data_IF_630331202328
#
_entry.id   IF_630331202328
#
_cell.length_a   1.000
_cell.length_b   1.000
_cell.length_c   1.000
_cell.angle_alpha   90.00
_cell.angle_beta   90.00
_cell.angle_gamma   90.00
#
_symmetry.space_group_name_H-M   'P 1'
#
loop_
_entity.id
_entity.type
_entity.pdbx_description
1 polymer ?
#
# COMPACT_ATOMS: atom_id res chain seq x y z
N UNK A 1 -4.24 33.52 27.80
CA UNK A 1 -3.29 31.94 27.19
C UNK A 1 -4.08 31.07 27.31
N UNK A 2 -4.71 30.23 26.00
CA UNK A 2 -5.37 28.91 25.73
C UNK A 2 -3.97 28.14 25.79
N UNK A 3 -3.79 27.17 26.67
CA UNK A 3 -2.61 25.84 26.40
C UNK A 3 -3.09 25.07 25.96
N UNK A 4 -3.31 23.91 25.37
CA UNK A 4 -3.90 22.70 24.96
C UNK A 4 -2.78 21.41 25.55
N UNK A 5 -2.97 20.95 26.65
CA UNK A 5 -2.38 19.90 27.04
C UNK A 5 -2.62 18.52 26.46
N UNK A 6 -2.04 17.82 25.61
CA UNK A 6 -2.02 16.82 24.97
C UNK A 6 -1.37 15.40 25.42
N UNK A 7 -2.10 14.78 26.18
CA UNK A 7 -1.30 13.28 26.58
C UNK A 7 -0.85 12.47 25.73
N UNK A 8 0.54 11.53 25.87
CA UNK A 8 0.27 10.37 25.01
C UNK A 8 2.00 10.22 25.29
N UNK A 9 1.89 8.84 25.85
CA UNK A 9 3.78 8.35 26.16
C UNK A 9 4.81 8.09 25.41
N UNK A 10 4.66 8.34 23.82
CA UNK A 10 5.43 8.12 22.99
C UNK A 10 5.37 8.97 22.02
N UNK A 11 5.75 10.54 22.44
CA UNK A 11 6.44 11.44 21.16
C UNK A 11 7.35 10.93 20.06
N UNK A 12 7.52 10.25 19.60
CA UNK A 12 8.25 9.42 18.75
C UNK A 12 9.44 10.91 18.28
N UNK A 13 10.60 11.12 18.38
CA UNK A 13 11.60 12.43 19.00
C UNK A 13 11.65 13.10 17.32
N UNK A 14 11.16 12.81 16.37
CA UNK A 14 11.18 13.25 15.16
C UNK A 14 10.42 13.74 14.56
N UNK A 15 9.04 13.13 14.70
CA UNK A 15 7.48 13.38 14.11
C UNK A 15 7.27 14.59 14.66
N UNK A 16 6.87 15.74 13.89
CA UNK A 16 6.31 17.11 14.32
C UNK A 16 5.14 16.94 14.15
N UNK A 17 4.42 16.51 15.11
CA UNK A 17 3.19 16.31 15.62
C UNK A 17 2.63 17.39 15.59
N UNK A 18 1.40 18.17 15.44
CA UNK A 18 0.53 19.04 15.86
C UNK A 18 -0.67 19.01 16.82
N UNK A 19 -0.37 18.21 17.57
CA UNK A 19 -1.64 17.39 18.60
C UNK A 19 -1.43 15.93 18.35
N UNK A 20 -2.73 15.69 17.71
CA UNK A 20 -3.18 14.05 17.38
C UNK A 20 -2.56 14.00 15.57
N UNK A 21 -2.43 15.26 15.08
CA UNK A 21 -2.35 15.27 13.77
C UNK A 21 -0.86 15.00 13.37
N UNK A 22 -0.30 13.91 12.50
CA UNK A 22 0.58 13.78 12.02
C UNK A 22 0.79 14.67 10.28
N UNK A 23 1.91 15.41 9.97
CA UNK A 23 2.16 15.98 8.80
C UNK A 23 2.48 14.88 7.67
N UNK A 24 3.10 13.87 8.31
CA UNK A 24 3.57 12.68 7.38
C UNK A 24 3.21 11.34 7.71
N UNK A 25 2.06 11.27 7.91
CA UNK A 25 0.94 10.14 8.40
C UNK A 25 1.15 9.12 7.07
N UNK A 26 1.47 7.97 7.13
CA UNK A 26 1.31 7.09 5.95
C UNK A 26 0.30 5.82 5.63
N UNK A 27 -0.81 5.75 5.36
CA UNK A 27 -1.80 5.28 5.03
C UNK A 27 -1.46 3.78 4.78
N UNK A 28 -0.48 3.50 3.99
CA UNK A 28 -0.11 2.34 3.25
C UNK A 28 0.33 1.81 4.77
N UNK A 29 1.09 1.95 5.40
CA UNK A 29 1.46 1.83 7.07
C UNK A 29 0.59 1.21 7.77
N UNK A 30 -0.46 1.98 8.32
CA UNK A 30 -1.47 2.06 9.09
C UNK A 30 -2.59 1.21 8.60
N UNK A 31 -2.30 0.94 7.16
CA UNK A 31 -3.27 -0.64 6.80
C UNK A 31 -2.38 -1.81 6.97
N UNK A 32 -1.14 -1.72 6.91
CA UNK A 32 -0.89 -2.71 7.22
C UNK A 32 -0.56 -3.42 8.84
N UNK A 33 -0.02 -2.08 9.70
CA UNK A 33 -0.52 -2.09 11.11
C UNK A 33 -1.85 -2.69 11.51
N UNK A 34 -3.04 -2.26 10.81
CA UNK A 34 -4.53 -2.28 11.01
C UNK A 34 -4.44 -4.27 10.84
N UNK A 35 -4.15 -4.62 9.43
CA UNK A 35 -4.09 -5.66 8.93
C UNK A 35 -3.61 -6.95 10.28
N UNK A 36 -2.54 -6.52 10.14
CA UNK A 36 -2.00 -7.35 11.32
C UNK A 36 -2.50 -7.84 12.70
N UNK A 37 -3.26 -6.60 13.02
CA UNK A 37 -4.33 -6.53 14.41
C UNK A 37 -5.26 -7.09 13.96
N UNK A 38 -6.15 -7.20 13.13
CA UNK A 38 -7.19 -7.88 12.26
C UNK A 38 -7.25 -9.47 12.66
N UNK A 39 -5.86 -9.83 11.64
CA UNK A 39 -5.74 -11.20 11.03
C UNK A 39 -5.54 -11.89 12.67
N UNK A 40 -4.94 -11.50 13.84
CA UNK A 40 -4.65 -12.11 14.92
C UNK A 40 -5.86 -12.39 15.57
N UNK A 41 -7.05 -11.04 14.99
CA UNK A 41 -8.33 -11.26 16.03
C UNK A 41 -8.97 -12.13 15.39
N UNK A 42 -8.77 -12.05 13.83
CA UNK A 42 -9.54 -13.39 12.93
C UNK A 42 -9.43 -14.64 13.20
N UNK A 43 -8.13 -15.08 13.46
CA UNK A 43 -7.44 -16.17 13.78
C UNK A 43 -7.48 -16.85 15.10
N UNK A 44 -7.77 -15.82 16.33
CA UNK A 44 -8.74 -16.14 17.74
C UNK A 44 -9.99 -17.06 17.67
N UNK A 45 -10.78 -16.24 16.72
CA UNK A 45 -12.47 -16.13 16.53
C UNK A 45 -12.77 -17.63 15.30
N UNK A 46 -11.89 -17.28 14.67
CA UNK A 46 -12.52 -18.48 13.13
C UNK A 46 -11.46 -19.74 13.32
N UNK A 47 -10.09 -19.52 13.61
CA UNK A 47 -8.93 -20.80 13.76
C UNK A 47 -8.29 -20.74 12.12
N UNK A 48 -9.03 -19.28 10.99
CA UNK A 48 -8.13 -19.05 9.39
C UNK A 48 -8.71 -17.58 9.58
N UNK A 49 -7.23 -16.84 8.88
CA UNK A 49 -7.94 -15.73 8.25
C UNK A 49 -7.08 -15.51 6.85
N UNK A 50 -7.66 -14.63 6.23
CA UNK A 50 -7.20 -14.19 5.10
C UNK A 50 -5.97 -13.31 4.79
N UNK A 51 -5.02 -13.26 4.10
CA UNK A 51 -3.65 -12.36 3.88
C UNK A 51 -4.46 -11.05 3.12
N UNK A 52 -3.57 -10.41 3.21
CA UNK A 52 -3.80 -8.92 2.53
C UNK A 52 -2.73 -7.97 1.40
N UNK A 53 -2.90 -7.95 -0.04
CA UNK A 53 -2.48 -7.17 -0.43
C UNK A 53 -2.88 -5.70 -0.73
N UNK A 54 -1.71 -4.87 -0.27
CA UNK A 54 -1.97 -3.25 -0.14
C UNK A 54 -1.25 -2.67 -1.59
N UNK A 55 -2.17 -1.96 -2.30
CA UNK A 55 -1.96 -1.44 -3.60
C UNK A 55 -1.69 -0.34 -3.15
N UNK A 56 -1.01 0.55 -3.89
CA UNK A 56 -0.69 2.14 -4.04
C UNK A 56 -0.43 2.71 -4.78
N UNK A 57 -1.21 3.98 -5.25
CA UNK A 57 -1.09 4.38 -6.87
C UNK A 57 -1.15 6.31 -6.63
N UNK A 58 0.10 6.58 -6.70
CA UNK A 58 -0.39 8.21 -6.78
C UNK A 58 -0.18 8.65 -7.77
N UNK A 59 -1.04 9.45 -7.80
CA UNK A 59 -1.44 10.11 -9.26
C UNK A 59 -1.08 11.68 -9.47
N UNK A 60 -0.57 12.08 -8.41
CA UNK A 60 0.15 13.34 -8.61
C UNK A 60 1.36 13.38 -8.94
N UNK A 61 2.67 12.24 -8.62
CA UNK A 61 3.44 11.80 -9.18
C UNK A 61 3.20 11.55 -11.20
N UNK A 62 2.22 11.06 -11.17
CA UNK A 62 2.15 10.70 -13.01
C UNK A 62 1.92 11.73 -13.73
N UNK A 63 1.38 13.24 -13.48
CA UNK A 63 1.13 13.93 -14.08
C UNK A 63 2.50 15.32 -13.95
N UNK A 64 3.56 14.84 -13.40
CA UNK A 64 4.93 15.56 -13.52
C UNK A 64 5.92 14.84 -14.28
N UNK A 65 6.16 15.09 -15.45
CA UNK A 65 7.29 14.70 -16.28
C UNK A 65 8.35 13.99 -15.53
N UNK A 66 9.14 13.03 -15.64
CA UNK A 66 9.92 12.00 -14.73
C UNK A 66 11.16 13.49 -14.61
N UNK A 67 11.03 13.96 -13.34
CA UNK A 67 12.18 14.97 -12.98
C UNK A 67 13.54 14.28 -13.13
N UNK A 68 13.83 14.91 -14.25
CA UNK A 68 15.61 14.58 -15.33
C UNK A 68 16.43 15.32 -14.42
N UNK A 69 16.96 13.90 -13.15
CA UNK A 69 18.32 14.35 -12.24
C UNK A 69 18.58 15.55 -12.75
N UNK A 70 18.63 17.00 -12.26
CA UNK A 70 19.37 17.97 -12.80
C UNK A 70 20.94 17.93 -12.46
N UNK A 71 21.18 17.58 -13.78
CA UNK A 71 22.80 17.48 -13.87
C UNK A 71 23.09 19.14 -12.46
N UNK A 72 23.86 19.04 -11.87
CA UNK A 72 24.45 19.67 -11.25
C UNK A 72 25.36 20.47 -11.88
N UNK A 73 24.96 21.68 -12.62
CA UNK A 73 25.97 22.37 -13.62
C UNK A 73 26.33 23.94 -12.54
N UNK A 74 27.53 23.48 -11.54
CA UNK A 74 28.41 24.34 -10.73
C UNK A 74 28.93 24.91 -11.85
N UNK A 75 28.88 26.41 -11.62
CA UNK A 75 29.39 27.48 -12.65
C UNK A 75 30.21 27.64 -11.29
N UNK A 76 31.75 27.68 -12.51
CA UNK A 76 33.02 27.82 -11.32
C UNK A 76 33.29 29.10 -12.00
N UNK A 77 34.12 30.18 -11.17
CA UNK A 77 34.33 31.58 -11.94
C UNK A 77 35.06 32.17 -12.93
N UNK A 78 35.37 31.04 -13.79
CA UNK A 78 36.84 31.31 -14.45
C UNK A 78 35.67 30.75 -16.51
N UNK A 79 34.46 31.42 -16.50
CA UNK A 79 33.70 31.39 -17.82
C UNK A 79 34.52 30.23 -18.66
N UNK A 80 34.33 28.86 -18.27
CA UNK A 80 34.24 27.99 -19.11
C UNK A 80 33.38 27.10 -19.05
N UNK A 81 32.36 26.76 -20.10
CA UNK A 81 31.26 25.99 -19.72
C UNK A 81 31.74 24.29 -20.05
N UNK A 82 31.66 23.23 -19.56
CA UNK A 82 32.17 21.83 -19.90
C UNK A 82 30.79 20.83 -19.12
N UNK A 83 30.97 19.97 -20.07
CA UNK A 83 29.67 19.20 -19.85
C UNK A 83 30.33 17.63 -19.53
N UNK A 84 30.49 17.49 -18.26
CA UNK A 84 31.82 16.57 -17.80
C UNK A 84 30.93 15.12 -18.17
N UNK A 85 31.30 14.62 -19.64
CA UNK A 85 30.77 13.19 -20.01
C UNK A 85 32.59 12.10 -19.72
N UNK A 86 32.77 11.83 -18.97
CA UNK A 86 33.41 11.07 -18.19
C UNK A 86 32.85 9.40 -17.26
N UNK A 87 32.55 7.86 -17.95
CA UNK A 87 31.90 7.37 -17.66
C UNK A 87 31.04 6.49 -18.36
N UNK A 88 32.31 5.69 -19.60
CA UNK A 88 32.09 4.60 -20.01
C UNK A 88 33.12 4.01 -20.28
N UNK A 89 33.79 2.56 -20.82
CA UNK A 89 32.46 1.74 -20.58
C UNK A 89 32.87 0.37 -20.17
N UNK A 90 32.20 -0.93 -19.87
CA UNK A 90 32.61 -2.02 -20.19
C UNK A 90 31.00 -2.40 -20.17
N UNK A 91 30.39 -3.39 -21.27
CA UNK A 91 29.70 -3.51 -21.86
C UNK A 91 29.80 -5.19 -21.91
N UNK A 92 28.67 -5.95 -21.42
CA UNK A 92 28.28 -7.12 -21.34
C UNK A 92 26.69 -7.47 -21.92
N UNK A 93 26.16 -7.77 -23.58
CA UNK A 93 24.93 -7.11 -23.58
C UNK A 93 24.74 -8.89 -23.70
N UNK A 94 23.37 -9.48 -24.51
CA UNK A 94 22.16 -9.85 -22.75
C UNK A 94 21.90 -11.58 -23.75
N UNK A 95 21.54 -12.37 -23.05
CA UNK A 95 20.33 -13.49 -23.34
C UNK A 95 19.34 -13.11 -23.33
N UNK A 96 17.85 -13.01 -24.06
CA UNK A 96 16.45 -13.23 -23.77
C UNK A 96 15.90 -13.10 -22.33
N UNK A 97 15.05 -12.54 -22.26
CA UNK A 97 13.65 -12.03 -22.81
C UNK A 97 12.66 -12.69 -22.76
N UNK A 98 11.24 -12.63 -21.46
CA UNK A 98 10.15 -12.70 -21.69
C UNK A 98 9.37 -11.12 -20.91
N UNK A 99 9.29 -10.35 -20.81
CA UNK A 99 8.33 -10.10 -21.82
C UNK A 99 6.94 -9.73 -21.07
N UNK A 100 7.11 -8.32 -20.21
CA UNK A 100 6.12 -6.80 -20.74
C UNK A 100 6.86 -5.76 -20.13
N UNK A 101 7.16 -5.16 -20.73
CA UNK A 101 7.45 -3.19 -20.24
C UNK A 101 5.92 -2.44 -20.57
N UNK A 102 5.80 -2.27 -19.33
CA UNK A 102 4.44 -1.09 -19.47
C UNK A 102 4.26 -0.56 -17.88
N UNK A 103 3.98 0.64 -17.79
CA UNK A 103 3.48 1.49 -16.76
C UNK A 103 3.80 1.70 -15.46
N UNK A 104 4.33 3.34 -15.25
CA UNK A 104 4.56 3.91 -13.97
C UNK A 104 4.06 2.89 -12.70
N UNK A 105 4.55 2.75 -11.59
CA UNK A 105 4.45 2.85 -10.14
C UNK A 105 3.27 2.29 -9.57
N UNK A 106 2.76 1.49 -9.78
CA UNK A 106 1.63 0.43 -9.17
C UNK A 106 2.95 -0.18 -7.90
N UNK A 107 2.65 0.10 -6.54
CA UNK A 107 3.32 -0.60 -5.85
C UNK A 107 2.24 -1.71 -5.43
N UNK A 108 2.68 -2.94 -5.19
CA UNK A 108 1.39 -3.95 -5.11
C UNK A 108 2.83 -4.55 -3.60
N UNK A 109 2.23 -4.70 -2.58
CA UNK A 109 2.70 -5.16 -1.53
C UNK A 109 1.43 -6.38 -0.96
N UNK A 110 2.11 -7.76 -1.40
CA UNK A 110 1.30 -8.72 -0.60
C UNK A 110 1.66 -9.25 0.63
N UNK A 111 0.91 -9.62 1.41
CA UNK A 111 1.14 -10.25 3.09
C UNK A 111 0.41 -11.05 3.30
N UNK A 112 0.74 -12.26 3.59
CA UNK A 112 0.39 -13.75 4.04
C UNK A 112 0.20 -14.09 4.67
N UNK A 113 1.14 -13.32 6.11
CA UNK A 113 1.38 -13.63 7.43
C UNK A 113 1.39 -12.23 8.45
N UNK A 114 1.16 -11.84 9.58
CA UNK A 114 0.92 -11.07 10.15
C UNK A 114 2.88 -10.81 10.76
N UNK A 115 3.66 -11.86 10.43
CA UNK A 115 4.94 -11.81 11.11
C UNK A 115 5.84 -11.14 9.64
N UNK A 116 5.33 -10.95 8.61
CA UNK A 116 5.69 -9.90 7.45
C UNK A 116 6.09 -8.27 7.95
N UNK A 117 7.21 -7.86 7.80
CA UNK A 117 7.15 -6.44 8.06
C UNK A 117 7.24 -5.72 7.23
N UNK A 118 6.23 -4.42 7.02
CA UNK A 118 5.86 -2.96 6.13
C UNK A 118 6.94 -2.74 6.06
N UNK A 119 8.00 -2.97 4.75
CA UNK A 119 8.89 -1.89 4.41
C UNK A 119 8.42 -0.31 3.89
N UNK A 120 8.73 0.58 4.77
CA UNK A 120 8.53 1.83 3.96
C UNK A 120 9.71 2.18 3.04
N UNK A 121 9.04 2.60 1.87
CA UNK A 121 9.58 3.07 0.99
C UNK A 121 9.34 4.97 0.86
N UNK A 122 10.78 4.92 0.73
CA UNK A 122 10.76 6.75 0.82
C UNK A 122 10.16 7.27 -0.67
N UNK A 123 9.08 6.70 -1.62
CA UNK A 123 8.25 7.40 -2.03
C UNK A 123 6.31 6.72 -1.65
N UNK A 124 7.02 6.42 -0.51
CA UNK A 124 5.14 6.05 -0.35
C UNK A 124 4.45 7.45 0.25
N UNK A 125 3.04 6.89 -0.54
CA UNK A 125 1.86 8.44 -0.12
C UNK A 125 1.88 8.80 1.47
N UNK A 126 1.93 10.10 1.43
CA UNK A 126 2.13 11.00 2.90
C UNK A 126 0.72 11.87 3.04
N UNK A 127 0.02 11.45 3.85
CA UNK A 127 -0.79 12.29 4.10
C UNK A 127 -1.03 13.13 5.67
N UNK A 128 -1.59 14.26 5.85
CA UNK A 128 -1.67 15.01 7.20
C UNK A 128 -2.77 14.59 7.89
N UNK A 129 -2.83 14.11 8.58
CA UNK A 129 -4.21 12.99 9.33
C UNK A 129 -3.56 12.60 10.46
N UNK A 130 -4.84 12.36 11.13
CA UNK A 130 -4.83 11.82 12.83
C UNK A 130 -4.30 10.12 12.46
N UNK A 131 -3.46 9.21 12.95
CA UNK A 131 -2.90 8.54 12.39
C UNK A 131 -3.93 7.39 13.25
N UNK A 132 -4.39 7.29 14.66
CA UNK A 132 -5.57 6.47 15.34
C UNK A 132 -6.43 6.40 14.45
N UNK A 133 -7.33 7.65 14.06
CA UNK A 133 -8.82 7.81 13.04
C UNK A 133 -8.68 6.51 11.91
N UNK A 134 -7.26 7.16 11.37
CA UNK A 134 -6.84 6.42 10.01
C UNK A 134 -6.61 4.52 10.26
N UNK A 135 -6.37 4.27 11.40
CA UNK A 135 -5.87 2.79 12.04
C UNK A 135 -7.38 2.18 12.77
N UNK A 136 -8.19 3.00 13.26
CA UNK A 136 -9.37 2.56 13.63
C UNK A 136 -10.57 2.21 12.20
N UNK A 137 -10.59 2.83 11.50
CA UNK A 137 -11.00 2.98 10.48
C UNK A 137 -10.50 1.52 9.73
N UNK A 138 -9.51 1.35 9.26
CA UNK A 138 -8.99 0.27 8.75
C UNK A 138 -9.21 -0.97 9.60
N UNK A 139 -8.97 -1.04 10.73
CA UNK A 139 -9.41 -2.00 11.56
C UNK A 139 -10.69 -2.93 11.43
N UNK A 140 -11.83 -1.54 11.84
CA UNK A 140 -13.04 -2.18 11.88
C UNK A 140 -13.23 -2.05 10.32
N UNK A 141 -12.65 -1.93 9.43
CA UNK A 141 -13.09 -2.52 7.44
C UNK A 141 -12.85 -3.38 7.74
N UNK A 142 -11.17 -3.48 8.01
CA UNK A 142 -10.51 -5.51 7.63
C UNK A 142 -11.27 -6.56 8.89
N UNK A 143 -11.89 -6.05 9.98
CA UNK A 143 -12.52 -7.00 10.54
C UNK A 143 -13.77 -7.30 9.96
N UNK A 144 -14.63 -6.63 9.92
CA UNK A 144 -15.93 -6.21 8.57
C UNK A 144 -15.60 -8.13 7.30
N UNK A 145 -14.63 -7.60 6.36
CA UNK A 145 -14.44 -7.72 5.55
C UNK A 145 -13.76 -9.57 6.12
N UNK A 146 -12.89 -9.66 6.61
CA UNK A 146 -12.31 -10.84 7.38
C UNK A 146 -13.51 -11.68 7.86
N UNK A 147 -14.22 -11.47 8.88
CA UNK A 147 -15.39 -12.35 9.02
C UNK A 147 -16.49 -12.50 7.72
N UNK A 148 -16.74 -11.61 6.96
CA UNK A 148 -17.59 -12.15 5.74
C UNK A 148 -16.97 -13.30 4.95
N UNK A 149 -15.89 -13.03 4.83
CA UNK A 149 -14.72 -13.96 4.38
C UNK A 149 -14.37 -15.32 5.09
N UNK A 150 -14.43 -15.77 6.16
CA UNK A 150 -14.19 -16.70 7.29
C UNK A 150 -15.61 -17.58 7.38
N UNK A 151 -17.02 -16.61 7.35
CA UNK A 151 -18.60 -16.83 6.98
C UNK A 151 -18.66 -17.26 5.63
N UNK A 152 -18.38 -16.64 4.75
CA UNK A 152 -18.73 -17.31 3.39
C UNK A 152 -18.08 -18.76 3.15
N UNK A 153 -16.95 -18.46 3.54
CA UNK A 153 -16.18 -19.77 2.43
C UNK A 153 -16.44 -20.93 3.43
N UNK A 154 -15.87 -22.38 2.31
CA UNK A 154 -16.72 -23.01 3.16
C UNK A 154 -15.78 -24.36 4.12
N UNK A 155 -15.73 -24.30 5.09
CA UNK A 155 -14.78 -25.06 6.03
C UNK A 155 -14.08 -26.06 5.47
N UNK A 156 -14.03 -26.66 4.18
CA UNK A 156 -13.27 -27.33 3.83
C UNK A 156 -12.08 -27.05 2.95
N UNK A 157 -12.04 -25.30 2.76
CA UNK A 157 -11.21 -24.67 1.51
C UNK A 157 -10.23 -23.88 3.15
N UNK A 158 -9.18 -24.21 3.17
CA UNK A 158 -8.02 -24.05 4.35
C UNK A 158 -7.66 -22.97 4.00
N UNK A 159 -7.88 -22.05 2.70
CA UNK A 159 -6.96 -21.05 2.31
C UNK A 159 -7.87 -19.86 2.05
N UNK A 160 -7.68 -18.54 2.79
CA UNK A 160 -9.05 -17.80 2.44
C UNK A 160 -8.38 -17.15 1.65
N UNK A 161 -8.97 -16.48 0.57
CA UNK A 161 -8.81 -15.24 -0.58
C UNK A 161 -8.15 -14.18 0.11
N UNK A 162 -7.08 -13.41 -0.19
CA UNK A 162 -6.45 -12.55 0.43
C UNK A 162 -7.24 -11.17 0.12
N UNK A 163 -7.39 -10.11 1.18
CA UNK A 163 -8.48 -9.11 0.73
C UNK A 163 -7.49 -8.05 0.50
N UNK A 164 -7.65 -7.28 -0.86
CA UNK A 164 -7.28 -5.76 -1.47
C UNK A 164 -7.60 -4.52 -1.05
N UNK A 165 -6.39 -4.26 -0.36
CA UNK A 165 -6.68 -2.57 -0.46
C UNK A 165 -6.01 -1.83 -1.18
N UNK A 166 -6.92 -0.91 -1.47
CA UNK A 166 -5.86 0.14 -2.74
C UNK A 166 -6.18 1.29 -2.11
N UNK A 167 -5.01 2.01 -2.82
CA UNK A 167 -4.38 3.23 -1.66
C UNK A 167 -4.53 4.14 -2.70
N UNK A 168 -5.00 5.24 -3.21
CA UNK A 168 -5.16 6.06 -4.23
C UNK A 168 -4.61 7.77 -3.86
N UNK A 169 -3.97 8.10 -4.27
CA UNK A 169 -3.61 9.57 -3.81
C UNK A 169 -3.98 10.35 -5.13
N UNK A 170 -5.03 10.69 -5.42
CA UNK A 170 -5.44 11.53 -6.41
C UNK A 170 -5.28 13.16 -6.13
N UNK A 171 -5.29 13.96 -7.00
CA UNK A 171 -4.78 15.69 -7.07
C UNK A 171 -5.41 16.23 -5.64
N UNK A 172 -6.88 16.14 -5.54
CA UNK A 172 -7.52 16.67 -3.95
C UNK A 172 -7.86 15.36 -3.05
N UNK A 173 -8.42 14.46 -3.20
CA UNK A 173 -8.80 13.08 -2.62
C UNK A 173 -7.72 12.16 -2.62
N UNK A 174 -7.79 11.72 -1.07
CA UNK A 174 -7.48 9.69 -1.00
C UNK A 174 -8.15 8.98 -0.82
N UNK A 175 -8.56 8.21 -1.66
CA UNK A 175 -9.42 6.93 -1.65
C UNK A 175 -9.12 6.34 -1.49
N UNK A 176 -9.23 5.06 -0.08
CA UNK A 176 -9.12 3.81 0.42
C UNK A 176 -9.81 3.06 0.05
N UNK A 177 -9.92 2.16 -0.80
CA UNK A 177 -10.89 0.57 -0.84
C UNK A 177 -10.51 -0.35 -0.28
N UNK A 178 -11.35 -1.09 0.38
CA UNK A 178 -10.98 -2.40 0.60
C UNK A 178 -11.97 -3.05 0.06
N UNK A 179 -11.73 -4.04 -0.74
CA UNK A 179 -12.24 -5.63 -1.76
C UNK A 179 -11.76 -6.32 -1.37
N UNK A 180 -12.86 -7.43 -1.53
CA UNK A 180 -12.50 -8.70 -1.57
C UNK A 180 -11.97 -9.34 -2.87
N UNK A 181 -10.96 -10.34 -3.43
CA UNK A 181 -10.82 -10.57 -4.43
C UNK A 181 -11.78 -11.04 -5.71
N UNK A 182 -11.89 -11.02 -6.04
CA UNK A 182 -13.20 -11.35 -7.08
C UNK A 182 -13.67 -12.60 -7.60
N UNK A 183 -12.63 -13.96 -6.92
CA UNK A 183 -12.55 -14.96 -7.79
C UNK A 183 -13.62 -15.98 -7.98
N UNK A 184 -14.64 -15.99 -6.16
CA UNK A 184 -15.77 -16.85 -6.00
C UNK A 184 -16.74 -15.99 -6.91
N UNK A 185 -16.84 -14.75 -7.25
CA UNK A 185 -18.27 -14.28 -8.01
C UNK A 185 -18.25 -14.89 -9.53
N UNK A 186 -17.24 -15.66 -10.15
CA UNK A 186 -16.82 -16.37 -11.57
C UNK A 186 -17.73 -17.60 -11.31
N UNK A 187 -16.76 -18.97 -9.69
CA UNK A 187 -17.18 -19.83 -9.49
C UNK A 187 -18.55 -20.31 -9.25
N UNK A 188 -19.09 -19.41 -8.92
CA UNK A 188 -20.75 -19.48 -8.16
C UNK A 188 -21.44 -19.02 -9.00
N UNK A 189 -21.43 -18.15 -10.34
CA UNK A 189 -22.00 -18.24 -11.67
C UNK A 189 -22.28 -19.12 -12.72
N UNK A 190 -20.79 -19.82 -12.49
CA UNK A 190 -20.69 -20.90 -13.37
C UNK A 190 -21.45 -22.20 -13.30
N UNK A 191 -21.46 -22.48 -11.79
CA UNK A 191 -22.05 -23.53 -10.95
C UNK A 191 -23.78 -23.54 -10.93
N UNK A 192 -24.26 -22.39 -10.91
CA UNK A 192 -25.92 -22.41 -11.16
C UNK A 192 -26.16 -22.65 -12.49
N UNK A 193 -25.17 -22.93 -13.76
CA UNK A 193 -25.88 -23.09 -15.13
C UNK A 193 -25.47 -24.90 -15.40
N UNK A 194 -25.95 -25.39 -14.75
CA UNK A 194 -25.95 -26.72 -15.28
C UNK A 194 -27.77 -27.31 -15.91
N UNK A 195 -27.55 -27.22 -17.20
CA UNK A 195 -28.98 -27.53 -17.97
C UNK A 195 -29.07 -29.04 -16.82
N UNK A 196 -30.72 -28.98 -16.56
CA UNK A 196 -30.96 -30.22 -16.21
C UNK A 196 -31.14 -31.25 -16.98
N UNK A 197 -30.53 -32.59 -16.85
CA UNK A 197 -30.72 -33.62 -18.25
C UNK A 197 -31.96 -33.78 -18.34
N UNK A 198 -32.38 -33.65 -19.32
CA UNK A 198 -33.50 -34.51 -20.12
C UNK A 198 -33.94 -36.24 -20.13
#
# INVERSE_FOLDING_TARGET
>A
MCAVLLFGPDLKLGHQYVGCIDPFCSPAKLAHEAFVSAYKLCMRYYGRAPGCRIHTIDRRRMDKPARRSSRKVSAQANGQMRIDLSGADALVPPTAKSGSKQASFDKVAFFASPAERFQPHPDDITIVYIPEHLFHMFFELLKNAMRALAESTPPEQTQLEPIDILIVNAEEDVVIRVSRSFHYLLSTFSSSFQPLPL
#
